data_IF_902955116649
#
_entry.id   IF_902955116649
#
_cell.length_a   1.000
_cell.length_b   1.000
_cell.length_c   1.000
_cell.angle_alpha   90.00
_cell.angle_beta   90.00
_cell.angle_gamma   90.00
#
_symmetry.space_group_name_H-M   'P 1'
#
loop_
_entity.id
_entity.type
_entity.pdbx_description
1 polymer ?
#
# COMPACT_ATOMS: atom_id res chain seq x y z
N UNK A 1 10.11 -14.54 -12.12
CA UNK A 1 11.31 -14.43 -11.12
C UNK A 1 11.33 -13.31 -9.93
N UNK A 2 11.35 -13.92 -8.62
CA UNK A 2 12.05 -12.76 -8.23
C UNK A 2 11.38 -11.54 -8.07
N UNK A 3 10.35 -10.65 -8.02
CA UNK A 3 9.89 -9.63 -7.95
C UNK A 3 9.76 -9.28 -6.71
N UNK A 4 8.48 -9.64 -5.90
CA UNK A 4 8.46 -9.59 -4.64
C UNK A 4 9.81 -9.55 -3.86
N UNK A 5 10.73 -10.39 -3.66
CA UNK A 5 11.73 -10.61 -3.05
C UNK A 5 12.31 -9.45 -2.86
N UNK A 6 12.64 -9.26 -4.23
CA UNK A 6 13.61 -8.12 -5.11
C UNK A 6 12.99 -6.36 -4.40
N UNK A 7 11.60 -6.18 -4.74
CA UNK A 7 10.76 -5.69 -4.01
C UNK A 7 11.40 -5.72 -2.64
N UNK A 8 10.97 -6.64 -1.71
CA UNK A 8 11.42 -6.14 -0.58
C UNK A 8 12.44 -6.17 0.13
N UNK A 9 13.60 -6.39 -0.25
CA UNK A 9 15.28 -6.49 -0.32
C UNK A 9 15.08 -4.57 -0.67
N UNK A 10 14.78 -4.49 -1.62
CA UNK A 10 14.81 -3.06 -2.11
C UNK A 10 14.08 -2.07 -1.00
N UNK A 11 13.20 -2.42 -0.61
CA UNK A 11 12.65 -1.20 0.23
C UNK A 11 12.92 -1.13 1.82
N UNK A 12 13.47 -2.54 1.91
CA UNK A 12 14.31 -3.05 3.51
C UNK A 12 15.70 -2.16 3.41
N UNK A 13 16.35 -1.61 2.69
CA UNK A 13 17.19 -1.39 2.36
C UNK A 13 17.44 -0.04 2.39
N UNK A 14 16.34 0.58 1.64
CA UNK A 14 16.01 2.22 1.74
C UNK A 14 15.60 2.64 3.54
N UNK A 15 15.24 1.60 3.80
CA UNK A 15 15.18 1.55 5.73
C UNK A 15 16.45 1.58 6.43
N UNK A 16 17.26 0.46 6.08
CA UNK A 16 18.24 0.25 6.96
C UNK A 16 19.16 1.05 7.06
N UNK A 17 19.48 1.61 5.29
CA UNK A 17 20.56 3.00 5.25
C UNK A 17 19.65 4.29 5.67
N UNK A 18 18.42 4.36 6.13
CA UNK A 18 18.03 5.54 6.50
C UNK A 18 17.24 6.62 5.65
N UNK A 19 17.33 6.62 4.74
CA UNK A 19 16.99 7.32 3.54
C UNK A 19 15.37 7.38 3.80
N UNK A 20 14.47 6.37 4.39
CA UNK A 20 13.22 6.36 4.33
C UNK A 20 13.02 5.42 5.56
N UNK A 21 11.88 6.03 6.57
CA UNK A 21 11.15 5.12 7.47
C UNK A 21 9.89 4.44 6.96
N UNK A 22 9.74 4.58 6.19
CA UNK A 22 8.67 4.55 5.17
C UNK A 22 7.37 5.81 5.49
N UNK A 23 5.81 5.51 5.18
CA UNK A 23 5.10 4.60 5.32
C UNK A 23 5.13 4.15 3.42
N UNK A 24 5.32 2.41 3.69
CA UNK A 24 5.12 1.87 2.00
C UNK A 24 3.69 1.49 2.04
N UNK A 25 2.97 1.51 0.80
CA UNK A 25 1.79 0.71 0.33
C UNK A 25 2.08 0.04 -0.55
N UNK A 26 1.67 -1.47 -0.20
CA UNK A 26 1.66 -2.33 -1.24
C UNK A 26 0.39 -2.93 -1.48
N UNK A 27 0.04 -2.88 -2.74
CA UNK A 27 -0.84 -2.90 -3.36
C UNK A 27 -0.90 -4.13 -4.24
N UNK A 28 -2.02 -5.43 -3.81
CA UNK A 28 -1.33 -6.53 -4.69
C UNK A 28 -3.23 -7.21 -4.84
N UNK A 29 -3.35 -8.54 -5.82
CA UNK A 29 -4.46 -9.15 -5.88
C UNK A 29 -4.68 -9.95 -4.11
N UNK A 30 -5.87 -9.67 -4.45
CA UNK A 30 -5.95 -10.81 -2.61
C UNK A 30 -5.77 -12.02 -2.50
N UNK A 31 -5.37 -12.81 -3.60
CA UNK A 31 -5.05 -14.23 -3.84
C UNK A 31 -3.37 -14.02 -3.37
N UNK A 32 -2.84 -13.05 -3.20
CA UNK A 32 -0.99 -13.23 -3.18
C UNK A 32 -0.88 -12.33 -2.20
N UNK A 33 -1.64 -11.85 -1.57
CA UNK A 33 -1.64 -10.49 -0.30
C UNK A 33 -0.98 -11.75 0.96
N UNK A 34 -1.41 -13.11 1.20
CA UNK A 34 -0.71 -13.44 2.38
C UNK A 34 0.57 -14.04 1.49
N UNK A 35 0.79 -14.47 0.71
CA UNK A 35 2.55 -14.46 0.02
C UNK A 35 3.10 -13.64 0.03
N UNK A 36 2.87 -12.14 -0.22
CA UNK A 36 3.50 -10.73 0.16
C UNK A 36 3.73 -11.10 1.83
N UNK A 37 2.99 -11.32 2.73
CA UNK A 37 3.18 -10.81 4.19
C UNK A 37 4.29 -12.17 4.25
N UNK A 38 4.32 -13.40 4.34
CA UNK A 38 4.93 -14.18 4.28
C UNK A 38 6.66 -14.27 4.19
N UNK A 39 6.93 -13.29 2.68
CA UNK A 39 7.83 -12.96 2.01
C UNK A 39 8.48 -11.83 3.19
N UNK A 40 7.88 -10.78 3.51
CA UNK A 40 7.77 -9.82 4.72
C UNK A 40 8.88 -10.28 5.59
N UNK A 41 7.90 -11.12 6.46
CA UNK A 41 8.35 -11.70 7.69
C UNK A 41 9.59 -12.48 7.26
N UNK A 42 9.53 -13.10 6.21
CA UNK A 42 10.90 -13.62 6.16
C UNK A 42 12.03 -12.90 5.54
N UNK A 43 12.06 -12.25 5.09
CA UNK A 43 13.13 -11.08 4.30
C UNK A 43 13.22 -9.57 4.87
N UNK A 44 12.15 -9.74 5.72
CA UNK A 44 12.39 -7.69 6.42
C UNK A 44 11.90 -8.37 7.75
N UNK A 45 12.36 -8.65 8.37
CA UNK A 45 11.78 -9.24 10.09
C UNK A 45 11.67 -8.28 10.44
N UNK A 46 12.59 -7.23 10.59
CA UNK A 46 12.07 -5.73 11.56
C UNK A 46 11.31 -4.70 10.84
N UNK A 47 10.41 -4.69 9.82
CA UNK A 47 9.31 -4.00 9.69
C UNK A 47 7.88 -4.71 10.28
N UNK A 48 7.43 -3.60 10.64
CA UNK A 48 6.05 -3.67 11.13
C UNK A 48 5.00 -3.60 10.03
N UNK A 49 4.34 -4.96 9.59
CA UNK A 49 3.76 -4.97 8.54
C UNK A 49 1.85 -5.47 8.92
N UNK A 50 1.36 -4.21 8.12
CA UNK A 50 -0.11 -4.52 9.19
C UNK A 50 -0.78 -5.31 7.19
N UNK A 51 -1.29 -6.13 7.50
CA UNK A 51 -2.25 -6.84 6.19
C UNK A 51 -3.63 -6.23 6.52
N UNK A 52 -3.74 -5.19 5.82
CA UNK A 52 -5.08 -4.57 5.43
C UNK A 52 -6.47 -5.15 4.63
N UNK A 53 -6.62 -6.02 5.37
CA UNK A 53 -7.78 -6.72 4.45
C UNK A 53 -8.88 -7.14 5.44
N UNK A 54 -10.36 -8.08 4.86
CA UNK A 54 -11.48 -8.66 5.67
C UNK A 54 -12.50 -7.35 5.36
N UNK A 55 -13.42 -7.84 6.37
CA UNK A 55 -14.59 -7.07 6.06
C UNK A 55 -14.94 -5.90 7.00
N UNK A 56 -16.06 -4.75 6.69
CA UNK A 56 -15.86 -3.54 7.38
C UNK A 56 -15.41 -3.76 8.61
N UNK A 57 -15.62 -4.39 9.63
CA UNK A 57 -15.55 -4.62 11.05
C UNK A 57 -14.63 -4.88 11.43
N UNK A 58 -13.71 -6.02 11.09
CA UNK A 58 -12.04 -6.52 10.95
C UNK A 58 -11.35 -4.83 10.35
N UNK A 59 -11.79 -4.32 9.33
CA UNK A 59 -10.80 -2.94 8.77
C UNK A 59 -10.93 -1.99 10.04
N UNK A 60 -12.59 -1.70 10.78
CA UNK A 60 -12.43 -0.93 11.80
C UNK A 60 -11.41 -1.05 12.92
N UNK A 61 -11.17 -1.96 12.82
CA UNK A 61 -11.02 -2.36 14.06
C UNK A 61 -8.53 -2.60 13.87
N UNK A 62 -8.37 -2.52 12.44
CA UNK A 62 -7.23 -2.07 11.70
C UNK A 62 -7.24 -0.80 12.31
N UNK A 63 -7.75 -0.44 11.61
CA UNK A 63 -7.60 1.45 11.55
C UNK A 63 -7.46 2.08 13.19
N UNK A 64 -8.30 1.89 13.79
CA UNK A 64 -8.18 2.49 15.48
C UNK A 64 -7.03 1.90 16.14
N UNK A 65 -6.36 0.45 15.86
CA UNK A 65 -5.43 0.05 16.46
C UNK A 65 -3.85 -0.11 16.10
N UNK A 66 -4.31 0.11 14.69
CA UNK A 66 -2.44 -0.11 14.29
C UNK A 66 -2.08 1.03 13.32
N UNK A 67 -2.91 1.64 12.80
CA UNK A 67 -2.68 3.44 11.70
C UNK A 67 -1.55 3.89 12.51
N UNK A 68 -1.82 4.51 14.08
CA UNK A 68 -1.03 5.00 14.73
C UNK A 68 -1.02 4.81 16.32
N UNK A 69 0.21 5.57 16.77
CA UNK A 69 0.01 5.44 18.23
C UNK A 69 -0.38 6.15 18.96
N UNK A 70 -1.29 7.10 18.66
CA UNK A 70 -1.83 8.15 19.05
C UNK A 70 -3.91 7.41 18.69
N UNK A 71 -4.24 7.12 20.73
CA UNK A 71 -5.29 7.12 20.93
C UNK A 71 -6.22 8.31 20.04
N UNK A 72 -7.24 7.86 18.80
CA UNK A 72 -7.86 8.95 17.86
C UNK A 72 -7.61 9.47 17.09
N UNK A 73 -5.98 9.05 16.35
CA UNK A 73 -5.60 9.42 15.31
C UNK A 73 -6.72 9.51 13.94
N UNK A 74 -7.81 8.29 14.08
CA UNK A 74 -8.85 8.70 12.93
C UNK A 74 -9.81 8.09 13.91
N UNK A 75 -11.03 8.79 13.22
CA UNK A 75 -12.71 8.53 13.86
C UNK A 75 -12.73 7.38 13.87
N UNK A 76 -13.03 6.76 15.03
CA UNK A 76 -13.56 5.47 15.12
C UNK A 76 -15.25 4.94 14.11
N UNK A 77 -15.04 3.61 14.31
CA UNK A 77 -16.10 3.00 13.50
C UNK A 77 -15.90 2.72 11.94
N UNK A 78 -17.23 1.95 11.73
CA UNK A 78 -17.28 0.86 10.20
C UNK A 78 -16.84 1.88 8.77
N UNK A 79 -16.74 3.35 9.08
CA UNK A 79 -16.00 4.11 7.79
C UNK A 79 -15.03 4.21 7.84
N UNK A 80 -14.35 4.49 6.73
CA UNK A 80 -12.92 4.75 6.81
C UNK A 80 -12.83 6.45 6.87
N UNK A 81 -12.56 7.49 7.80
CA UNK A 81 -12.29 9.02 8.07
C UNK A 81 -10.61 9.00 7.42
N UNK A 82 -10.07 10.13 7.41
CA UNK A 82 -9.04 10.81 7.36
C UNK A 82 -8.48 10.56 8.33
N UNK A 83 -7.23 9.98 8.49
CA UNK A 83 -6.04 10.55 10.23
C UNK A 83 -5.74 12.02 9.61
N UNK A 84 -5.37 12.25 11.38
CA UNK A 84 -4.62 12.94 11.77
C UNK A 84 -3.55 13.71 10.98
N UNK A 85 -3.83 14.67 10.36
CA UNK A 85 -2.82 15.23 9.62
C UNK A 85 -1.18 15.44 10.29
N UNK A 86 -0.90 15.29 11.40
CA UNK A 86 -0.07 15.18 12.69
C UNK A 86 0.40 13.79 13.56
N UNK A 87 -0.77 13.24 13.28
CA UNK A 87 -0.75 11.86 13.89
C UNK A 87 0.30 10.72 12.86
N UNK A 88 1.36 10.52 14.04
CA UNK A 88 2.15 9.14 13.13
C UNK A 88 1.75 8.13 12.49
N UNK A 89 2.37 7.36 11.85
CA UNK A 89 2.01 6.22 11.08
C UNK A 89 2.75 5.35 11.68
N UNK A 90 2.06 4.53 12.48
CA UNK A 90 2.57 2.75 13.72
C UNK A 90 3.63 1.97 12.20
N UNK A 91 3.04 1.91 11.36
CA UNK A 91 3.31 1.06 10.32
C UNK A 91 4.61 1.17 8.99
N UNK A 92 5.23 0.44 8.91
CA UNK A 92 6.78 0.36 8.33
C UNK A 92 5.60 -0.06 6.88
N UNK A 93 4.99 -0.99 6.36
CA UNK A 93 4.06 -1.19 5.20
C UNK A 93 2.67 -1.86 5.61
N UNK A 94 2.05 -1.44 4.61
CA UNK A 94 1.03 -1.68 4.70
C UNK A 94 0.44 -2.66 3.15
N UNK A 95 -0.46 -3.62 3.46
CA UNK A 95 -0.63 -4.94 2.41
C UNK A 95 -2.26 -4.49 1.89
N UNK A 96 -2.54 -4.23 1.18
CA UNK A 96 -4.06 -4.14 0.62
C UNK A 96 -4.66 -4.41 -0.55
N UNK A 97 -5.45 -4.93 -1.18
CA UNK A 97 -6.39 -4.87 -2.62
C UNK A 97 -6.53 -3.72 -2.80
N UNK A 98 -6.66 -3.78 -4.31
CA UNK A 98 -6.79 -2.50 -5.20
C UNK A 98 -8.15 -2.35 -4.91
N UNK A 99 -8.96 -2.78 -4.94
CA UNK A 99 -10.83 -2.42 -4.18
C UNK A 99 -10.24 -1.43 -3.12
N UNK A 100 -9.89 -1.92 -2.25
CA UNK A 100 -9.70 -1.16 -0.79
C UNK A 100 -9.14 -0.01 -0.74
N UNK A 101 -7.98 0.42 -1.59
CA UNK A 101 -7.64 1.07 -2.15
C UNK A 101 -9.18 2.54 -2.32
N UNK A 102 -9.70 1.87 -3.26
CA UNK A 102 -10.84 2.55 -3.73
C UNK A 102 -11.81 3.25 -2.30
N UNK A 103 -11.90 1.91 -1.88
CA UNK A 103 -13.08 2.15 -0.58
C UNK A 103 -12.56 2.92 0.78
N UNK A 104 -11.52 2.75 0.66
CA UNK A 104 -11.28 3.40 2.03
C UNK A 104 -10.51 4.67 1.61
N UNK A 105 -10.17 5.42 0.72
CA UNK A 105 -9.11 6.17 0.58
C UNK A 105 -9.52 7.50 1.02
N UNK A 106 -10.82 7.65 1.94
CA UNK A 106 -10.52 9.05 2.84
C UNK A 106 -9.26 8.78 3.91
N UNK A 107 -9.49 7.19 4.59
CA UNK A 107 -7.86 6.84 5.22
C UNK A 107 -6.55 6.59 4.72
N UNK A 108 -6.77 5.67 3.59
CA UNK A 108 -5.52 5.74 3.23
C UNK A 108 -5.17 6.66 2.13
N UNK A 109 -5.99 7.02 1.38
CA UNK A 109 -5.26 8.92 0.87
C UNK A 109 -4.72 9.99 2.03
N UNK A 110 -5.06 9.82 2.93
CA UNK A 110 -4.76 10.93 3.93
C UNK A 110 -3.09 10.48 4.29
N UNK A 111 -2.60 9.42 4.55
CA UNK A 111 -1.44 8.85 4.92
C UNK A 111 -0.18 9.74 3.45
N UNK A 112 0.75 9.91 3.77
CA UNK A 112 1.57 10.73 2.82
C UNK A 112 2.78 9.46 2.98
N UNK A 113 2.63 8.54 1.89
CA UNK A 113 3.17 7.53 1.03
C UNK A 113 4.51 7.51 1.02
N UNK A 114 5.56 7.15 1.28
CA UNK A 114 6.91 7.27 0.78
C UNK A 114 7.12 6.05 -1.01
N UNK A 115 6.54 5.21 -0.40
CA UNK A 115 6.83 4.40 -1.95
C UNK A 115 5.51 3.74 -2.05
N UNK A 116 4.72 3.47 -3.18
CA UNK A 116 3.82 2.94 -3.57
C UNK A 116 4.25 1.54 -4.64
N UNK A 117 4.11 0.30 -4.31
CA UNK A 117 4.51 -0.84 -5.46
C UNK A 117 2.65 -1.40 -5.16
N UNK A 118 2.84 -1.81 -6.59
CA UNK A 118 1.69 -2.22 -7.28
C UNK A 118 2.10 -3.89 -7.89
N UNK A 119 1.50 -4.72 -7.44
CA UNK A 119 1.66 -6.06 -7.62
C UNK A 119 1.04 -5.97 -8.99
N UNK A 120 1.41 -7.16 -9.95
CA UNK A 120 0.21 -7.58 -11.29
C UNK A 120 0.06 -5.74 -11.96
N UNK A 121 1.09 -5.25 -12.27
CA UNK A 121 0.90 -3.60 -12.92
C UNK A 121 -0.15 -3.31 -13.81
N UNK A 122 0.08 -4.55 -14.90
CA UNK A 122 -0.44 -4.74 -16.12
C UNK A 122 -2.50 -4.29 -15.65
N UNK A 123 -3.04 -4.31 -14.65
CA UNK A 123 -3.84 -4.09 -14.28
C UNK A 123 -4.25 -2.49 -14.00
N UNK A 124 -3.21 -1.65 -14.14
CA UNK A 124 -3.32 -0.19 -14.22
C UNK A 124 -3.46 0.61 -15.62
N UNK A 125 -3.96 -0.18 -16.80
CA UNK A 125 -4.02 -0.28 -18.41
C UNK A 125 -4.91 0.88 -18.47
N UNK A 126 -6.35 0.91 -17.71
CA UNK A 126 -7.23 1.95 -17.97
C UNK A 126 -7.10 3.29 -17.19
N UNK A 127 -6.69 4.00 -17.06
CA UNK A 127 -6.51 5.34 -16.97
C UNK A 127 -7.62 5.98 -16.39
N UNK A 128 -8.83 5.43 -17.01
CA UNK A 128 -10.14 6.10 -16.48
C UNK A 128 -10.65 4.89 -15.47
N UNK A 129 -10.29 4.02 -14.83
CA UNK A 129 -10.36 3.22 -14.24
C UNK A 129 -10.17 4.20 -12.64
N UNK A 130 -11.49 3.49 -11.57
CA UNK A 130 -11.50 4.74 -10.52
C UNK A 130 -10.17 4.38 -9.35
N UNK A 131 -9.68 3.02 -9.65
CA UNK A 131 -8.33 2.92 -8.95
C UNK A 131 -7.61 3.89 -9.34
N UNK A 132 -7.24 3.95 -10.99
CA UNK A 132 -5.98 5.09 -11.02
C UNK A 132 -6.71 5.90 -10.76
N UNK A 133 -7.20 6.95 -11.03
CA UNK A 133 -7.95 8.36 -10.70
C UNK A 133 -7.58 8.60 -9.11
N UNK A 134 -8.74 6.97 -8.24
CA UNK A 134 -8.33 7.76 -6.72
C UNK A 134 -6.77 7.79 -6.60
N UNK A 135 -5.57 6.82 -6.87
CA UNK A 135 -4.24 6.40 -6.41
C UNK A 135 -3.59 7.74 -7.07
N UNK A 136 -3.99 8.24 -8.17
CA UNK A 136 -3.37 9.67 -8.85
C UNK A 136 -3.92 10.77 -7.78
N UNK A 137 -4.63 10.66 -7.04
CA UNK A 137 -5.26 11.64 -5.70
C UNK A 137 -4.21 11.36 -4.50
N UNK A 138 -3.74 10.24 -4.55
CA UNK A 138 -2.94 9.83 -2.73
C UNK A 138 -1.86 10.93 -3.48
N UNK A 139 -1.01 11.48 -2.17
CA UNK A 139 0.38 11.82 -1.86
C UNK A 139 1.47 10.80 -1.64
N UNK A 140 2.10 10.71 -2.88
CA UNK A 140 3.50 9.31 -2.65
C UNK A 140 4.75 9.79 -3.51
N UNK A 141 5.33 9.54 -3.05
CA UNK A 141 6.66 10.15 -2.92
C UNK A 141 7.41 9.63 -4.35
N UNK A 142 7.17 8.10 -3.89
CA UNK A 142 7.52 7.37 -5.24
C UNK A 142 6.85 5.81 -5.83
N UNK A 143 6.79 5.32 -6.68
CA UNK A 143 5.74 4.59 -7.48
C UNK A 143 6.97 3.63 -8.26
N UNK A 144 6.34 2.05 -7.66
CA UNK A 144 7.01 0.84 -8.11
C UNK A 144 5.48 -0.35 -8.54
N UNK A 145 6.21 -0.33 -9.88
CA UNK A 145 5.14 -1.30 -10.39
C UNK A 145 5.86 -2.62 -11.14
N UNK A 146 5.14 -3.58 -10.70
CA UNK A 146 5.41 -4.99 -10.60
C UNK A 146 4.72 -5.78 -11.83
N UNK A 147 4.93 -5.96 -13.19
CA UNK A 147 4.33 -6.93 -13.85
C UNK A 147 4.92 -7.81 -14.71
N UNK A 148 4.61 -8.80 -14.47
CA UNK A 148 5.33 -10.18 -15.54
C UNK A 148 4.91 -9.79 -17.30
N UNK A 149 4.13 -9.10 -17.69
CA UNK A 149 3.67 -8.17 -19.14
C UNK A 149 3.78 -6.78 -19.16
N UNK A 150 5.14 -6.28 -19.11
CA UNK A 150 5.37 -5.17 -19.44
C UNK A 150 4.65 -4.41 -20.71
N UNK A 151 5.03 -4.97 -21.80
CA UNK A 151 4.33 -4.86 -23.28
C UNK A 151 3.22 -5.53 -23.27
N UNK A 152 2.10 -5.20 -23.58
CA UNK A 152 1.03 -5.94 -23.97
C UNK A 152 0.22 -5.65 -25.24
N UNK A 153 0.04 -4.06 -25.03
CA UNK A 153 -1.19 -3.59 -26.60
C UNK A 153 -0.85 -2.39 -26.86
N UNK A 154 -0.37 -1.13 -26.25
CA UNK A 154 0.06 -0.24 -26.74
C UNK A 154 1.18 1.10 -25.98
N UNK A 155 1.72 1.49 -27.03
CA UNK A 155 2.75 2.56 -26.26
C UNK A 155 2.03 3.34 -25.38
N UNK A 156 1.36 3.91 -25.83
CA UNK A 156 0.06 5.07 -24.49
C UNK A 156 0.22 4.47 -23.37
N UNK A 157 0.06 3.06 -22.80
CA UNK A 157 0.34 2.63 -21.29
C UNK A 157 1.64 2.71 -20.78
N UNK A 158 2.47 3.42 -21.79
CA UNK A 158 4.08 3.30 -21.24
C UNK A 158 4.37 4.55 -20.54
N UNK A 159 3.15 6.10 -21.00
CA UNK A 159 3.30 7.04 -21.10
C UNK A 159 2.47 8.21 -20.00
N UNK A 160 1.44 7.46 -19.36
CA UNK A 160 0.66 8.06 -18.65
C UNK A 160 0.16 7.73 -17.55
#
# INVERSE_FOLDING_TARGET
>A
LGKTIQTIVFLYSLYKEGHTKGPFLVSAPLSTIINWEREFQMWAPKFYVVTYTGDKDSRAIIRENEFSFEDNAIKGGKKAFKMKREAQVKFHVLLTSYELITIDQAALGSIRWACLVVDEAHRLKNNQSKFFRVLNGYKIDHKLLLTGTPLQNNLEELFH
#
